data_IF_860627378043
#
_entry.id   IF_860627378043
#
_cell.length_a   1.000
_cell.length_b   1.000
_cell.length_c   1.000
_cell.angle_alpha   90.00
_cell.angle_beta   90.00
_cell.angle_gamma   90.00
#
_symmetry.space_group_name_H-M   'P 1'
#
loop_
_entity.id
_entity.type
_entity.pdbx_description
1 polymer ?
#
# COMPACT_ATOMS: atom_id res chain seq x y z
N UNK A 1 13.83 3.02 4.25
CA UNK A 1 14.90 3.53 3.39
C UNK A 1 14.55 4.58 3.40
N UNK A 2 16.01 5.45 2.69
CA UNK A 2 15.52 6.31 1.90
C UNK A 2 15.02 5.86 0.05
N UNK A 3 14.33 7.39 -0.50
CA UNK A 3 13.91 7.13 -1.93
C UNK A 3 14.37 6.52 -2.58
N UNK A 4 15.72 7.45 -2.79
CA UNK A 4 16.91 7.09 -4.01
C UNK A 4 17.54 5.61 -3.60
N UNK A 5 17.12 4.98 -2.42
CA UNK A 5 17.48 3.30 -2.39
C UNK A 5 16.61 2.50 -2.98
N UNK A 6 15.20 2.72 -2.94
CA UNK A 6 14.36 2.45 -3.58
C UNK A 6 14.43 1.10 -5.29
N UNK A 7 14.25 -0.04 -4.78
CA UNK A 7 14.45 -0.37 -6.14
C UNK A 7 13.49 -1.89 -6.77
N UNK A 8 13.01 -2.19 -7.41
CA UNK A 8 12.43 -2.95 -7.79
C UNK A 8 13.15 -4.00 -8.86
N UNK A 9 12.89 -5.17 -8.42
CA UNK A 9 13.30 -6.48 -9.68
C UNK A 9 12.82 -6.14 -10.82
N UNK A 10 13.56 -6.45 -12.06
CA UNK A 10 12.85 -6.52 -13.66
C UNK A 10 12.34 -7.59 -13.51
N UNK A 11 12.35 -8.60 -12.96
CA UNK A 11 11.45 -10.01 -12.89
C UNK A 11 10.25 -9.51 -12.41
N UNK A 12 9.95 -8.78 -11.40
CA UNK A 12 8.65 -8.45 -10.14
C UNK A 12 7.64 -8.48 -11.44
N UNK A 13 6.40 -9.20 -11.06
CA UNK A 13 5.00 -9.39 -11.74
C UNK A 13 4.18 -8.39 -11.79
N UNK A 14 4.49 -7.46 -10.57
CA UNK A 14 3.37 -6.22 -11.10
C UNK A 14 4.30 -5.17 -12.04
N UNK A 15 5.80 -5.39 -12.34
CA UNK A 15 6.13 -4.61 -13.13
C UNK A 15 6.24 -5.10 -14.52
N UNK A 16 6.66 -6.35 -14.85
CA UNK A 16 6.14 -7.28 -16.04
C UNK A 16 4.58 -7.58 -16.27
N UNK A 17 3.90 -7.86 -15.98
CA UNK A 17 2.35 -7.94 -16.32
C UNK A 17 1.41 -7.09 -15.59
N UNK A 18 1.60 -6.20 -14.66
CA UNK A 18 0.41 -5.23 -14.03
C UNK A 18 0.09 -5.88 -12.98
N UNK A 19 0.64 -7.25 -12.57
CA UNK A 19 -0.20 -8.01 -11.59
C UNK A 19 -0.08 -7.37 -10.54
N UNK A 20 -0.88 -6.96 -10.00
CA UNK A 20 -0.47 -5.92 -8.43
C UNK A 20 -1.86 -4.95 -7.97
N UNK A 21 -2.12 -4.82 -7.10
CA UNK A 21 -3.31 -3.80 -6.54
C UNK A 21 -2.47 -2.18 -5.86
N UNK A 22 -2.95 -1.36 -5.75
CA UNK A 22 -2.83 -0.10 -5.39
C UNK A 22 -4.04 0.66 -4.49
N UNK A 23 -3.49 1.41 -3.44
CA UNK A 23 -4.31 2.45 -2.58
C UNK A 23 -3.75 4.20 -2.95
N UNK A 24 -4.64 4.44 -2.99
CA UNK A 24 -4.25 6.22 -2.78
C UNK A 24 -4.98 6.91 -1.85
N UNK A 25 -4.74 7.43 -0.77
CA UNK A 25 -5.35 7.91 0.38
C UNK A 25 -4.61 9.16 0.65
N UNK A 26 -5.24 9.83 1.00
CA UNK A 26 -5.59 11.50 1.35
C UNK A 26 -5.29 11.71 3.06
N UNK A 27 -3.79 12.08 3.42
CA UNK A 27 -3.58 12.34 4.71
C UNK A 27 -4.09 14.09 4.83
N UNK A 28 -5.19 14.33 5.45
CA UNK A 28 -5.60 15.48 5.98
C UNK A 28 -5.49 15.57 7.58
N UNK A 29 -4.83 16.70 8.37
CA UNK A 29 -4.57 16.97 9.76
C UNK A 29 -4.38 16.09 10.17
N UNK A 30 -2.73 15.13 9.79
CA UNK A 30 -2.33 14.12 10.56
C UNK A 30 -3.35 12.49 10.24
N UNK A 31 -4.48 13.00 10.03
CA UNK A 31 -5.28 11.53 10.21
C UNK A 31 -5.29 10.81 8.41
N UNK A 32 -5.63 9.49 8.22
CA UNK A 32 -5.60 8.87 6.71
C UNK A 32 -7.63 9.22 6.94
N UNK A 33 -8.07 9.55 5.37
CA UNK A 33 -9.52 9.29 5.63
C UNK A 33 -9.75 8.49 4.90
N UNK A 34 -11.33 8.12 5.29
CA UNK A 34 -11.31 6.91 4.84
C UNK A 34 -10.87 5.46 5.54
N UNK A 35 -9.69 5.42 6.39
CA UNK A 35 -9.35 4.32 6.11
C UNK A 35 -10.04 3.22 6.17
N UNK A 36 -10.80 2.78 6.97
CA UNK A 36 -11.66 1.49 6.92
C UNK A 36 -12.25 0.88 5.32
N UNK A 37 -12.30 1.91 4.14
CA UNK A 37 -13.25 1.91 2.94
C UNK A 37 -12.15 1.68 2.41
N UNK A 38 -10.61 1.93 2.32
CA UNK A 38 -9.46 1.73 1.85
C UNK A 38 -8.86 0.21 2.04
N UNK A 39 -9.20 0.26 3.33
CA UNK A 39 -8.62 -1.27 3.84
C UNK A 39 -9.63 -2.66 3.07
N UNK A 40 -10.87 -2.36 3.25
CA UNK A 40 -12.06 -3.20 2.18
C UNK A 40 -12.01 -3.19 1.25
N UNK A 41 -11.40 -1.91 0.28
CA UNK A 41 -11.38 -1.73 -1.22
C UNK A 41 -9.85 -3.05 -1.44
N UNK A 42 -8.73 -2.62 -1.10
CA UNK A 42 -7.52 -3.38 -1.16
C UNK A 42 -7.74 -4.80 -0.43
N UNK A 43 -8.65 -5.14 0.49
CA UNK A 43 -8.66 -6.92 0.59
C UNK A 43 -9.52 -7.09 -0.59
N UNK A 44 -10.68 -6.72 -1.15
CA UNK A 44 -11.25 -7.40 -2.12
C UNK A 44 -10.76 -7.25 -3.11
N UNK A 45 -9.76 -6.47 -3.80
CA UNK A 45 -9.06 -6.15 -5.12
C UNK A 45 -7.57 -7.54 -5.23
N UNK A 46 -6.98 -7.37 -3.97
CA UNK A 46 -6.21 -8.80 -3.35
C UNK A 46 -6.81 -10.23 -3.51
N UNK A 47 -7.80 -10.18 -3.00
CA UNK A 47 -8.82 -11.27 -3.23
C UNK A 47 -8.88 -11.92 -4.44
N UNK A 48 -9.55 -11.04 -5.51
CA UNK A 48 -9.80 -10.48 -6.53
C UNK A 48 -8.73 -11.72 -7.77
N UNK A 49 -7.57 -11.12 -7.38
CA UNK A 49 -6.13 -11.58 -8.40
C UNK A 49 -5.57 -13.12 -7.04
N UNK A 50 -6.17 -12.97 -6.33
CA UNK A 50 -5.78 -14.30 -5.39
C UNK A 50 -3.95 -14.04 -5.17
N UNK A 51 -3.88 -12.56 -4.41
CA UNK A 51 -2.89 -11.98 -3.92
C UNK A 51 -2.79 -12.00 -1.97
N UNK A 52 -1.97 -13.01 -1.39
CA UNK A 52 -2.44 -12.85 0.24
C UNK A 52 -1.48 -11.69 1.06
N UNK A 53 -1.80 -10.76 1.45
CA UNK A 53 -1.00 -10.09 2.67
C UNK A 53 -1.94 -9.39 3.49
N UNK A 54 -1.54 -9.56 4.61
CA UNK A 54 -1.59 -8.54 6.01
C UNK A 54 -1.83 -7.04 5.59
N UNK A 55 -3.22 -6.79 5.46
CA UNK A 55 -3.97 -5.71 5.80
C UNK A 55 -3.09 -4.49 6.79
N UNK A 56 -3.58 -5.55 7.68
CA UNK A 56 -3.26 -4.44 9.20
C UNK A 56 -2.23 -3.95 8.62
N UNK A 57 -1.00 -4.91 8.38
CA UNK A 57 0.68 -4.27 8.47
C UNK A 57 0.34 -3.54 7.46
N UNK A 58 0.24 -3.32 6.49
CA UNK A 58 0.28 -2.45 5.57
C UNK A 58 -0.18 -1.08 6.15
N UNK A 59 -1.19 -1.25 7.15
CA UNK A 59 -1.29 0.24 7.64
C UNK A 59 -0.94 0.55 8.62
N UNK A 60 -0.09 -0.35 9.31
CA UNK A 60 0.61 -0.04 10.43
C UNK A 60 1.67 0.73 9.86
N UNK A 61 2.60 0.45 8.63
CA UNK A 61 3.40 0.57 7.80
C UNK A 61 2.78 1.89 7.59
N UNK A 62 2.23 2.10 7.01
CA UNK A 62 1.87 3.40 6.21
C UNK A 62 1.91 4.58 7.35
N UNK A 63 1.20 4.39 8.84
CA UNK A 63 1.25 5.24 9.97
C UNK A 63 2.53 5.19 10.36
N UNK A 64 2.85 4.35 10.45
CA UNK A 64 4.71 4.59 11.00
C UNK A 64 5.26 5.08 9.61
N UNK A 65 5.06 5.47 8.26
CA UNK A 65 6.04 6.40 7.01
C UNK A 65 5.68 7.78 7.28
N UNK A 66 4.30 7.95 6.94
CA UNK A 66 3.88 9.24 7.28
C UNK A 66 4.24 10.12 8.82
N UNK A 67 4.56 9.13 9.83
CA UNK A 67 4.98 10.10 11.18
C UNK A 67 6.54 10.37 11.20
N UNK A 68 7.06 10.21 10.51
CA UNK A 68 8.28 10.18 9.64
C UNK A 68 8.94 11.47 8.90
N UNK A 69 7.64 12.21 8.13
CA UNK A 69 7.72 13.41 7.20
C UNK A 69 7.18 14.14 7.29
N UNK A 70 6.84 14.61 8.96
CA UNK A 70 6.69 15.87 9.67
C UNK A 70 7.79 15.72 10.33
#
# INVERSE_FOLDING_TARGET
MPLNKARISPMDRGFLFGDGVYEVMAQVDGRIRAKSLHAQRLRSSLDSIGLETSIEQVFTDVERLTKKVG
#
